data_IF_821300048882
#
_entry.id   IF_821300048882
#
_cell.length_a   1.000
_cell.length_b   1.000
_cell.length_c   1.000
_cell.angle_alpha   90.00
_cell.angle_beta   90.00
_cell.angle_gamma   90.00
#
_symmetry.space_group_name_H-M   'P 1'
#
loop_
_entity.id
_entity.type
_entity.pdbx_description
1 polymer ?
#
# COMPACT_ATOMS: atom_id res chain seq x y z
N UNK A 1 9.34 -1.21 -5.60
CA UNK A 1 8.47 -1.04 -4.45
C UNK A 1 7.38 -0.25 -4.59
N UNK A 2 5.92 -0.38 -4.67
CA UNK A 2 4.37 0.38 -4.59
C UNK A 2 4.24 0.57 -3.22
N UNK A 3 3.87 2.22 -3.43
CA UNK A 3 3.27 2.35 -1.92
C UNK A 3 1.93 2.57 -2.35
N UNK A 4 0.95 2.52 -1.76
CA UNK A 4 -0.28 2.68 -1.34
C UNK A 4 -0.91 3.62 -0.58
N UNK A 5 -1.55 4.99 -0.59
CA UNK A 5 -1.94 5.39 0.64
C UNK A 5 -3.76 4.92 0.24
N UNK A 6 -3.76 4.37 2.01
CA UNK A 6 -4.64 4.16 2.30
C UNK A 6 -6.37 4.71 2.30
N UNK A 7 -5.87 6.11 2.07
CA UNK A 7 -7.16 6.88 2.41
C UNK A 7 -7.24 7.58 1.00
N UNK A 8 -6.25 8.14 0.31
CA UNK A 8 -6.47 8.44 -1.24
C UNK A 8 -6.90 6.78 -2.39
N UNK A 9 -5.98 6.60 -1.74
CA UNK A 9 -5.40 5.38 -2.95
C UNK A 9 -4.53 5.77 -3.70
N UNK A 10 -3.64 6.85 -3.18
CA UNK A 10 -3.10 7.48 -4.05
C UNK A 10 -1.64 5.99 -4.36
N UNK A 11 -1.06 6.18 -5.53
CA UNK A 11 -0.32 5.02 -5.82
C UNK A 11 1.11 5.42 -5.74
N UNK A 12 2.53 5.35 -5.39
CA UNK A 12 3.65 5.86 -6.37
C UNK A 12 4.54 4.26 -6.13
N UNK A 13 5.22 4.24 -7.24
CA UNK A 13 5.61 3.47 -7.44
C UNK A 13 7.67 4.17 -7.85
N UNK A 14 8.56 2.75 -7.16
CA UNK A 14 9.55 2.96 -7.51
C UNK A 14 10.47 2.09 -7.75
N UNK A 15 11.09 2.02 -9.08
CA UNK A 15 12.06 0.80 -8.99
C UNK A 15 13.42 0.36 -7.77
N UNK A 16 13.58 -0.69 -7.60
CA UNK A 16 14.60 -1.18 -6.52
C UNK A 16 15.58 -1.95 -7.12
N UNK A 17 16.67 -1.77 -7.05
CA UNK A 17 17.66 -3.07 -6.97
C UNK A 17 17.48 -4.30 -6.29
N UNK A 18 17.36 -4.30 -4.94
CA UNK A 18 17.34 -5.17 -3.77
C UNK A 18 16.11 -4.53 -3.03
N UNK A 19 15.75 -5.84 -2.49
CA UNK A 19 14.29 -5.40 -1.09
C UNK A 19 15.64 -4.92 0.25
N UNK A 20 16.76 -4.46 0.20
CA UNK A 20 17.31 -4.36 1.48
C UNK A 20 16.33 -3.59 2.43
N UNK A 21 16.71 -3.44 3.30
CA UNK A 21 15.45 -2.75 4.49
C UNK A 21 16.58 -1.00 4.20
N UNK A 22 17.80 -1.01 4.19
CA UNK A 22 17.75 0.27 3.75
C UNK A 22 17.76 0.85 2.19
N UNK A 23 17.92 0.16 1.74
CA UNK A 23 16.98 0.81 0.13
C UNK A 23 15.60 1.01 0.51
N UNK A 24 15.08 0.28 1.18
CA UNK A 24 13.55 0.67 1.20
C UNK A 24 13.19 1.61 2.00
N UNK A 25 14.22 1.85 3.19
CA UNK A 25 13.88 3.06 4.17
C UNK A 25 14.92 4.67 2.75
N UNK A 26 15.71 4.24 2.47
CA UNK A 26 15.71 5.45 1.62
C UNK A 26 14.70 5.87 0.35
N UNK A 27 14.12 4.66 0.01
CA UNK A 27 12.99 5.07 -0.73
C UNK A 27 12.02 5.46 -0.29
N UNK A 28 11.00 5.34 0.81
CA UNK A 28 10.33 5.72 1.49
C UNK A 28 10.45 7.21 1.63
N UNK A 29 11.84 7.58 2.39
CA UNK A 29 12.56 9.11 2.59
C UNK A 29 12.14 9.74 1.64
N UNK A 30 12.30 9.13 0.43
CA UNK A 30 12.13 10.04 -0.94
C UNK A 30 10.61 10.20 -0.87
N UNK A 31 9.95 9.32 -1.01
CA UNK A 31 8.43 9.70 -1.44
C UNK A 31 8.44 10.59 -0.43
N UNK A 32 8.37 10.43 0.90
CA UNK A 32 8.05 11.72 1.75
C UNK A 32 8.34 13.21 1.66
N UNK A 33 9.29 12.99 1.33
CA UNK A 33 9.97 14.38 0.80
C UNK A 33 9.57 15.06 -0.40
N UNK A 34 9.46 13.96 -1.36
CA UNK A 34 9.36 14.66 -2.89
C UNK A 34 7.62 14.37 -3.20
N UNK A 35 7.26 15.87 -3.36
CA UNK A 35 5.16 15.46 -3.45
C UNK A 35 5.67 14.82 -5.17
N UNK A 36 6.66 15.03 -6.15
CA UNK A 36 6.86 14.94 -7.00
C UNK A 36 7.71 13.76 -7.53
N UNK A 37 7.49 12.77 -7.58
CA UNK A 37 7.75 11.51 -7.84
C UNK A 37 8.01 11.80 -9.27
N UNK A 38 7.28 11.82 -9.94
CA UNK A 38 7.39 12.32 -11.57
C UNK A 38 9.43 12.69 -11.54
N UNK A 39 9.79 13.12 -10.80
CA UNK A 39 11.08 14.02 -11.15
C UNK A 39 12.22 12.91 -10.42
N UNK A 40 12.03 11.76 -9.89
CA UNK A 40 12.91 10.98 -9.34
C UNK A 40 13.43 10.23 -10.43
N UNK A 41 12.20 10.20 -11.27
CA UNK A 41 12.68 9.08 -12.54
C UNK A 41 13.25 9.81 -13.18
N UNK A 42 13.41 11.17 -13.98
CA UNK A 42 14.44 11.62 -14.86
C UNK A 42 15.62 11.79 -14.11
N UNK A 43 15.70 11.63 -13.08
CA UNK A 43 16.92 12.28 -12.37
C UNK A 43 18.29 10.96 -12.44
N UNK A 44 18.06 9.76 -12.35
CA UNK A 44 18.39 8.57 -12.41
C UNK A 44 19.23 8.77 -14.05
N UNK A 45 19.64 9.60 -14.37
CA UNK A 45 20.24 9.46 -15.84
C UNK A 45 22.16 9.06 -15.39
N UNK A 46 21.86 7.83 -15.97
CA UNK A 46 23.26 7.16 -15.57
C UNK A 46 24.27 7.61 -17.26
N UNK A 47 25.37 7.66 -17.26
CA UNK A 47 25.94 8.10 -18.42
C UNK A 47 25.76 7.44 -20.01
N UNK A 48 24.84 6.46 -19.36
CA UNK A 48 24.71 5.74 -20.53
C UNK A 48 23.16 5.83 -20.65
N UNK A 49 22.58 6.29 -21.95
CA UNK A 49 21.71 7.19 -21.93
C UNK A 49 20.46 6.16 -22.38
N UNK A 50 20.40 4.94 -21.99
CA UNK A 50 19.41 4.08 -22.60
C UNK A 50 18.48 4.09 -21.00
N UNK A 51 17.12 4.45 -21.15
CA UNK A 51 15.92 4.23 -20.25
C UNK A 51 15.22 2.50 -20.04
N UNK A 52 15.29 1.85 -19.33
CA UNK A 52 14.54 0.55 -19.83
C UNK A 52 13.32 0.77 -20.03
N UNK A 53 12.96 0.00 -21.33
CA UNK A 53 10.99 -0.30 -21.66
C UNK A 53 10.50 -0.10 -20.34
N UNK A 54 10.27 -1.40 -19.67
CA UNK A 54 9.58 -0.98 -18.65
C UNK A 54 9.63 0.07 -17.39
N UNK A 55 10.33 1.57 -17.71
CA UNK A 55 10.11 2.37 -16.79
C UNK A 55 9.43 3.59 -17.66
N UNK A 56 9.08 3.68 -18.92
CA UNK A 56 8.24 3.92 -19.52
C UNK A 56 7.07 3.63 -18.94
N UNK A 57 6.64 2.32 -19.15
CA UNK A 57 5.38 1.59 -19.21
C UNK A 57 4.81 1.22 -17.94
N UNK A 58 5.57 1.86 -16.46
CA UNK A 58 5.59 1.75 -14.92
C UNK A 58 5.24 3.19 -15.08
N UNK A 59 5.68 4.22 -15.68
CA UNK A 59 5.12 5.52 -15.88
C UNK A 59 4.24 5.72 -16.10
N UNK A 60 3.33 5.34 -17.05
CA UNK A 60 1.97 4.89 -17.93
C UNK A 60 1.33 4.46 -16.80
N UNK A 61 1.31 3.63 -16.63
CA UNK A 61 0.36 2.54 -15.62
C UNK A 61 0.31 3.39 -14.37
N UNK A 62 1.16 4.26 -13.37
CA UNK A 62 1.01 4.82 -12.45
C UNK A 62 0.06 6.04 -12.49
N UNK A 63 0.32 6.42 -13.92
CA UNK A 63 -0.74 7.83 -14.33
C UNK A 63 -2.27 7.34 -14.70
N UNK A 64 -1.87 6.24 -15.22
CA UNK A 64 -3.51 5.83 -15.28
C UNK A 64 -3.89 5.77 -13.95
N UNK A 65 -3.53 4.67 -13.52
CA UNK A 65 -4.14 4.48 -11.83
C UNK A 65 -4.34 5.51 -11.43
N UNK A 66 -3.26 6.62 -10.95
CA UNK A 66 -3.74 7.85 -10.23
C UNK A 66 -5.11 8.34 -11.05
N UNK A 67 -5.02 8.59 -12.42
CA UNK A 67 -6.35 9.33 -12.78
C UNK A 67 -7.70 8.92 -13.26
N UNK A 68 -7.82 7.47 -12.66
CA UNK A 68 -8.92 6.66 -13.05
C UNK A 68 -9.82 6.95 -11.83
N UNK A 69 -11.24 6.90 -11.85
CA UNK A 69 -12.41 6.79 -10.53
C UNK A 69 -11.45 5.29 -9.92
N UNK A 70 -11.24 5.50 -8.83
CA UNK A 70 -11.31 4.28 -8.04
C UNK A 70 -12.68 3.72 -7.00
N UNK A 71 -12.86 2.35 -7.72
CA UNK A 71 -14.27 2.55 -7.14
C UNK A 71 -14.81 2.45 -5.43
N UNK A 72 -13.86 2.25 -4.74
CA UNK A 72 -14.23 2.36 -3.19
C UNK A 72 -14.28 3.97 -2.93
N UNK A 73 -13.40 4.71 -3.37
CA UNK A 73 -13.26 6.23 -3.29
C UNK A 73 -14.71 7.06 -4.31
N UNK A 74 -14.60 6.09 -4.98
CA UNK A 74 -15.36 7.32 -5.82
C UNK A 74 -15.05 8.02 -6.68
N UNK A 75 -14.03 8.68 -6.58
CA UNK A 75 -13.15 9.67 -7.34
C UNK A 75 -11.67 9.42 -7.98
N UNK A 76 -10.62 9.88 -8.64
CA UNK A 76 -9.75 9.70 -9.10
C UNK A 76 -8.39 9.84 -7.61
N UNK A 77 -7.30 9.23 -7.56
CA UNK A 77 -6.92 9.82 -6.08
C UNK A 77 -5.98 10.59 -6.18
N UNK A 78 -5.70 11.29 -7.53
CA UNK A 78 -4.87 12.26 -7.94
C UNK A 78 -5.85 13.87 -7.44
N UNK A 79 -7.12 13.31 -7.60
CA UNK A 79 -8.07 14.64 -7.29
C UNK A 79 -8.38 14.60 -5.48
N UNK A 80 -7.46 13.65 -4.47
CA UNK A 80 -7.85 13.70 -3.41
C UNK A 80 -7.44 14.98 -2.71
N UNK A 81 -7.94 15.99 -2.43
CA UNK A 81 -7.57 16.61 -1.03
C UNK A 81 -7.52 16.37 0.19
N UNK A 82 -6.74 16.78 1.46
CA UNK A 82 -7.12 16.79 2.84
C UNK A 82 -8.18 17.20 3.27
N UNK A 83 -9.22 17.98 2.68
CA UNK A 83 -10.55 18.52 2.99
C UNK A 83 -11.40 17.15 2.49
N UNK A 84 -11.14 16.80 1.28
CA UNK A 84 -12.02 15.27 0.98
C UNK A 84 -11.75 13.92 1.77
N UNK A 85 -10.17 14.22 2.13
CA UNK A 85 -9.94 12.82 2.67
C UNK A 85 -10.69 12.74 3.94
N UNK A 86 -11.18 13.44 5.02
CA UNK A 86 -11.84 13.36 6.07
C UNK A 86 -13.05 12.86 5.52
N UNK A 87 -14.08 13.23 5.01
CA UNK A 87 -15.12 12.60 4.11
C UNK A 87 -15.06 11.67 3.72
N UNK A 88 -13.78 11.30 3.21
CA UNK A 88 -13.85 9.73 2.59
C UNK A 88 -13.31 9.16 3.87
N UNK A 89 -12.78 9.30 4.91
CA UNK A 89 -12.13 8.40 5.79
C UNK A 89 -13.90 7.59 6.55
N UNK A 90 -14.98 8.75 6.75
CA UNK A 90 -15.97 8.70 7.33
C UNK A 90 -16.80 7.55 6.26
N UNK A 91 -16.61 7.44 4.89
CA UNK A 91 -17.34 6.86 3.78
C UNK A 91 -16.79 5.39 4.08
N UNK A 92 -15.52 5.08 3.84
CA UNK A 92 -14.97 3.68 3.91
C UNK A 92 -14.80 2.99 5.43
N UNK A 93 -14.88 3.96 5.95
CA UNK A 93 -14.89 2.97 7.21
C UNK A 93 -15.91 3.17 8.20
N UNK A 94 -17.33 3.69 7.24
CA UNK A 94 -18.70 3.71 7.88
C UNK A 94 -19.53 2.52 8.65
N UNK A 95 -18.81 1.26 7.69
CA UNK A 95 -19.50 0.05 8.12
C UNK A 95 -18.52 -0.87 8.71
N UNK A 96 -18.07 -0.14 10.23
CA UNK A 96 -17.43 -0.72 10.79
C UNK A 96 -18.59 -2.40 11.32
N UNK A 97 -17.72 -3.53 10.73
CA UNK A 97 -18.34 -4.59 11.13
C UNK A 97 -18.58 -4.63 12.39
N UNK A 98 -19.51 -4.08 13.21
CA UNK A 98 -19.80 -4.37 14.48
C UNK A 98 -20.26 -5.83 14.28
N UNK A 99 -19.27 -6.52 15.03
CA UNK A 99 -19.34 -8.01 15.12
C UNK A 99 -20.31 -8.28 15.28
N UNK A 100 -21.36 -9.14 14.30
CA UNK A 100 -22.14 -9.83 14.25
C UNK A 100 -22.16 -10.64 16.02
N UNK A 101 -23.27 -10.61 16.51
CA UNK A 101 -23.59 -11.40 17.95
C UNK A 101 -22.81 -12.27 18.05
N UNK A 102 -21.39 -12.17 18.93
CA UNK A 102 -20.01 -13.59 19.91
C UNK A 102 -21.02 -14.91 19.06
N UNK A 103 -20.29 -15.34 18.34
CA UNK A 103 -20.95 -16.91 17.85
C UNK A 103 -20.31 -17.75 18.80
N UNK A 104 -19.63 -17.64 19.92
CA UNK A 104 -19.21 -18.07 21.16
C UNK A 104 -19.79 -17.71 22.33
N UNK A 105 -20.01 -18.32 23.34
CA UNK A 105 -20.35 -17.93 24.67
C UNK A 105 -19.31 -17.97 25.58
N UNK A 106 -19.26 -17.51 26.87
CA UNK A 106 -18.30 -17.79 27.68
C UNK A 106 -18.10 -19.20 28.24
N UNK A 107 -16.76 -19.65 28.03
CA UNK A 107 -16.71 -21.39 28.17
C UNK A 107 -16.60 -22.19 27.18
N UNK A 108 -17.02 -21.75 26.11
CA UNK A 108 -16.84 -22.59 24.91
C UNK A 108 -15.51 -22.65 24.51
N UNK A 109 -14.83 -24.30 23.93
CA UNK A 109 -13.66 -24.30 23.82
C UNK A 109 -13.14 -23.88 22.27
N UNK A 110 -12.38 -22.69 22.55
CA UNK A 110 -12.22 -22.49 20.47
C UNK A 110 -10.76 -22.51 20.79
N UNK A 111 -10.43 -22.87 19.50
CA UNK A 111 -8.82 -23.28 19.08
C UNK A 111 -8.38 -21.63 18.94
N UNK A 112 -7.33 -20.88 19.29
CA UNK A 112 -6.83 -20.05 19.56
C UNK A 112 -5.28 -20.32 18.41
N UNK A 113 -4.77 -19.62 17.20
CA UNK A 113 -4.25 -19.30 16.31
C UNK A 113 -3.11 -18.82 16.78
N UNK A 114 -1.66 -18.77 17.68
CA UNK A 114 -0.97 -18.62 18.28
C UNK A 114 -0.05 -18.10 16.84
N UNK A 115 0.59 -16.94 16.69
CA UNK A 115 1.63 -16.64 16.10
C UNK A 115 2.68 -17.79 16.12
N UNK A 116 2.92 -18.50 15.22
CA UNK A 116 3.92 -19.65 15.11
C UNK A 116 4.89 -18.84 14.69
N UNK A 117 6.58 -19.41 15.48
CA UNK A 117 7.48 -19.15 15.04
C UNK A 117 8.24 -20.64 13.84
N UNK A 118 9.34 -20.62 13.22
CA UNK A 118 8.79 -21.22 11.50
C UNK A 118 9.01 -23.09 11.91
N UNK A 119 9.31 -23.46 13.85
CA UNK A 119 8.98 -24.69 13.74
C UNK A 119 8.27 -25.56 14.63
N UNK A 120 7.23 -24.73 14.94
CA UNK A 120 6.00 -24.98 15.91
C UNK A 120 5.15 -25.90 15.44
N UNK A 121 5.44 -27.05 16.02
CA UNK A 121 4.25 -28.47 15.47
C UNK A 121 2.83 -27.67 16.23
N UNK A 122 1.57 -28.37 15.66
CA UNK A 122 0.22 -27.59 15.72
C UNK A 122 -0.40 -28.65 16.59
N UNK A 123 0.32 -29.85 17.66
CA UNK A 123 -0.27 -30.81 18.11
C UNK A 123 0.66 -30.95 19.58
N UNK A 124 0.10 -30.91 20.92
CA UNK A 124 0.42 -31.89 21.95
C UNK A 124 -0.09 -33.39 21.94
N UNK A 125 0.48 -34.48 21.87
CA UNK A 125 -0.19 -35.06 22.15
C UNK A 125 -0.81 -35.49 23.40
N UNK A 126 -1.93 -36.10 23.78
CA UNK A 126 -2.36 -36.24 25.27
C UNK A 126 -1.60 -37.44 25.90
#
# INVERSE_FOLDING_TARGET
>A
MTVIDVLSKYAWVLPLKSKSGSEVAAALSKIFRDDDIRKIYKRTRTRSSTTPPWLDALSRLISEYNNRAHQTIGMRPADVTLAIAKRLLSTVYSHLKIAAPARFKVNDPVGVSKFKTIFEKRYTPN
#
